data_IF_645858644849
#
_entry.id   IF_645858644849
#
_cell.length_a   1.000
_cell.length_b   1.000
_cell.length_c   1.000
_cell.angle_alpha   90.00
_cell.angle_beta   90.00
_cell.angle_gamma   90.00
#
_symmetry.space_group_name_H-M   'P 1'
#
loop_
_entity.id
_entity.type
_entity.pdbx_description
1 polymer ?
#
# COMPACT_ATOMS: atom_id res chain seq x y z
N UNK A 1 64.02 -21.29 21.49
CA UNK A 1 63.28 -20.01 20.39
C UNK A 1 62.56 -20.66 19.65
N UNK A 2 61.95 -22.02 19.04
CA UNK A 2 61.22 -22.48 18.19
C UNK A 2 59.54 -22.31 18.67
N UNK A 3 59.61 -22.14 20.35
CA UNK A 3 58.30 -21.97 20.82
C UNK A 3 57.18 -20.87 20.40
N UNK A 4 58.05 -19.61 20.36
CA UNK A 4 57.36 -18.42 20.06
C UNK A 4 57.11 -18.17 18.71
N UNK A 5 57.20 -18.28 17.61
CA UNK A 5 57.45 -18.68 16.42
C UNK A 5 55.80 -19.57 16.16
N UNK A 6 55.98 -20.68 16.68
CA UNK A 6 54.61 -21.22 16.79
C UNK A 6 53.38 -20.85 17.79
N UNK A 7 53.35 -19.63 18.72
CA UNK A 7 52.58 -19.21 19.49
C UNK A 7 52.29 -18.12 18.95
N UNK A 8 53.13 -17.33 18.16
CA UNK A 8 52.89 -15.98 17.41
C UNK A 8 51.78 -16.11 16.33
N UNK A 9 52.10 -17.30 15.35
CA UNK A 9 51.17 -17.93 14.19
C UNK A 9 49.98 -18.29 14.76
N UNK A 10 49.72 -19.05 15.80
CA UNK A 10 48.49 -19.69 15.86
C UNK A 10 48.38 -18.26 16.39
N UNK A 11 48.30 -17.59 17.27
CA UNK A 11 47.68 -16.11 17.68
C UNK A 11 46.99 -15.28 16.35
N UNK A 12 47.94 -15.18 15.63
CA UNK A 12 47.62 -14.40 13.96
C UNK A 12 46.89 -15.05 13.21
N UNK A 13 46.68 -16.30 13.49
CA UNK A 13 45.39 -17.16 12.98
C UNK A 13 43.95 -17.12 13.47
N UNK A 14 44.42 -17.09 14.78
CA UNK A 14 43.01 -16.63 15.97
C UNK A 14 42.07 -15.50 15.72
N UNK A 15 43.03 -14.46 15.55
CA UNK A 15 42.85 -12.93 15.05
C UNK A 15 42.18 -12.83 13.58
N UNK A 16 42.94 -13.63 12.86
CA UNK A 16 42.13 -13.63 11.32
C UNK A 16 40.74 -14.03 11.63
N UNK A 17 40.41 -15.40 12.37
CA UNK A 17 39.20 -16.10 12.56
C UNK A 17 38.58 -15.31 12.92
N UNK A 18 38.69 -14.33 14.13
CA UNK A 18 37.73 -13.66 15.29
C UNK A 18 37.28 -12.67 13.68
N UNK A 19 38.60 -11.41 13.25
CA UNK A 19 38.31 -10.58 12.37
C UNK A 19 37.10 -10.77 11.27
N UNK A 20 37.36 -12.36 10.65
CA UNK A 20 36.38 -12.55 9.22
C UNK A 20 34.79 -12.84 10.27
N UNK A 21 34.97 -13.38 11.60
CA UNK A 21 33.68 -13.77 12.25
C UNK A 21 33.16 -12.65 12.85
N UNK A 22 33.37 -11.21 12.91
CA UNK A 22 32.98 -10.02 13.12
C UNK A 22 32.04 -9.46 11.67
N UNK A 23 33.47 -9.81 10.78
CA UNK A 23 32.93 -9.35 9.17
C UNK A 23 31.40 -9.40 9.49
N UNK A 24 31.71 -11.38 9.44
CA UNK A 24 30.03 -11.73 8.91
C UNK A 24 29.48 -11.56 9.41
N UNK A 25 29.34 -11.30 10.79
CA UNK A 25 28.15 -10.58 11.53
C UNK A 25 27.39 -9.56 11.31
N UNK A 26 28.70 -8.51 11.24
CA UNK A 26 28.27 -7.38 10.63
C UNK A 26 27.78 -7.42 9.99
N UNK A 27 27.82 -8.38 8.60
CA UNK A 27 27.39 -8.67 7.16
C UNK A 27 25.94 -8.77 7.15
N UNK A 28 25.82 -10.07 7.54
CA UNK A 28 24.43 -10.95 8.05
C UNK A 28 23.38 -10.20 8.95
N UNK A 29 23.80 -9.12 9.76
CA UNK A 29 23.06 -8.62 10.95
C UNK A 29 22.36 -6.96 9.64
N UNK A 30 23.48 -6.67 9.14
CA UNK A 30 22.93 -5.36 7.99
C UNK A 30 21.94 -6.12 6.48
N UNK A 31 22.02 -7.39 6.55
CA UNK A 31 21.16 -8.39 5.29
C UNK A 31 19.61 -8.41 6.04
N UNK A 32 19.94 -8.82 7.59
CA UNK A 32 18.68 -8.79 8.24
C UNK A 32 17.91 -8.20 8.22
N UNK A 33 18.81 -6.73 8.71
CA UNK A 33 17.70 -6.14 9.10
C UNK A 33 17.22 -5.40 8.11
N UNK A 34 17.90 -5.54 6.89
CA UNK A 34 17.39 -4.94 5.50
C UNK A 34 16.10 -5.63 5.48
N UNK A 35 16.33 -7.07 4.99
CA UNK A 35 14.81 -7.99 5.21
C UNK A 35 13.89 -7.18 6.27
N UNK A 36 14.09 -6.97 7.35
CA UNK A 36 13.15 -7.02 8.25
C UNK A 36 12.44 -5.49 7.88
N UNK A 37 12.81 -4.82 7.24
CA UNK A 37 12.76 -2.97 6.85
C UNK A 37 11.62 -3.52 5.81
N UNK A 38 12.29 -4.53 4.89
CA UNK A 38 11.07 -4.41 3.91
C UNK A 38 10.01 -5.08 3.60
N UNK A 39 10.19 -6.24 4.75
CA UNK A 39 9.10 -6.61 4.81
C UNK A 39 8.24 -6.35 5.97
N UNK A 40 8.58 -5.33 6.70
CA UNK A 40 7.55 -4.33 7.40
C UNK A 40 6.81 -3.46 6.37
N UNK A 41 7.84 -2.93 5.72
CA UNK A 41 7.18 -1.82 4.56
C UNK A 41 5.90 -2.48 3.87
N UNK A 42 6.18 -3.75 3.42
CA UNK A 42 4.80 -4.54 2.73
C UNK A 42 4.21 -5.05 2.96
N UNK A 43 4.24 -5.60 4.48
CA UNK A 43 2.55 -5.85 5.23
C UNK A 43 2.00 -4.51 5.79
N UNK A 44 2.58 -3.41 6.50
CA UNK A 44 2.22 -2.58 6.85
C UNK A 44 1.58 -1.75 6.14
N UNK A 45 1.63 -1.00 4.84
CA UNK A 45 2.00 -0.25 3.84
C UNK A 45 1.31 -0.36 2.76
N UNK A 46 1.19 -1.68 2.31
CA UNK A 46 1.00 -1.55 0.69
C UNK A 46 -0.39 -2.48 1.01
N UNK A 47 -0.35 -3.77 2.12
CA UNK A 47 -1.40 -3.91 2.72
C UNK A 47 -2.98 -3.27 3.19
N UNK A 48 -2.59 -2.11 3.77
CA UNK A 48 -3.16 -1.12 4.22
C UNK A 48 -3.75 -0.17 2.69
N UNK A 49 -2.92 0.05 2.08
CA UNK A 49 -3.50 0.59 0.65
C UNK A 49 -4.33 -0.09 -0.17
N UNK A 50 -3.98 -1.37 -0.13
CA UNK A 50 -5.18 -2.53 -0.55
C UNK A 50 -6.25 -2.34 -0.27
N UNK A 51 -5.78 -2.60 0.84
CA UNK A 51 -7.40 -2.41 1.70
C UNK A 51 -8.23 -0.79 1.79
N UNK A 52 -7.86 0.16 1.53
CA UNK A 52 -8.48 1.38 1.48
C UNK A 52 -8.85 1.28 0.18
N UNK A 53 -8.37 1.16 -0.76
CA UNK A 53 -8.77 0.66 -2.49
C UNK A 53 -9.99 0.23 -2.65
N UNK A 54 -9.63 -1.09 -2.16
CA UNK A 54 -11.10 -2.38 -1.52
C UNK A 54 -12.33 -1.02 -1.11
N UNK A 55 -11.98 -0.39 0.42
CA UNK A 55 -13.10 0.01 0.89
C UNK A 55 -13.86 1.27 -0.07
N UNK A 56 -12.84 2.21 -1.01
CA UNK A 56 -13.22 3.30 -1.75
C UNK A 56 -14.32 2.51 -2.32
N UNK A 57 -13.71 1.50 -3.05
CA UNK A 57 -14.60 0.97 -4.07
C UNK A 57 -16.25 -0.06 -3.75
N UNK A 58 -16.32 -0.30 -2.43
CA UNK A 58 -17.58 -0.62 -1.44
C UNK A 58 -18.14 0.60 -1.57
N UNK A 59 -17.60 1.75 -0.59
CA UNK A 59 -18.26 3.36 -0.57
C UNK A 59 -19.07 3.55 -1.34
N UNK A 60 -18.12 3.45 -2.97
CA UNK A 60 -18.84 4.38 -3.94
C UNK A 60 -20.14 3.28 -4.59
N UNK A 61 -20.16 2.22 -4.37
CA UNK A 61 -21.02 1.70 -4.93
C UNK A 61 -22.29 1.75 -3.68
N UNK A 62 -21.87 1.72 -2.93
CA UNK A 62 -23.10 2.20 -1.71
C UNK A 62 -23.81 3.58 -1.64
N UNK A 63 -22.89 4.61 -1.91
CA UNK A 63 -23.50 6.10 -2.40
C UNK A 63 -23.78 5.69 -3.60
N UNK A 64 -23.63 5.16 -4.69
CA UNK A 64 -24.80 5.17 -5.90
C UNK A 64 -25.95 4.91 -5.79
N UNK A 65 -26.19 3.26 -4.57
CA UNK A 65 -27.43 2.52 -3.87
C UNK A 65 -27.95 3.79 -3.36
N UNK A 66 -27.63 4.54 -2.91
CA UNK A 66 -28.18 4.99 -1.74
C UNK A 66 -29.42 6.41 -2.60
N UNK A 67 -28.07 7.10 -3.49
CA UNK A 67 -29.05 7.84 -4.44
C UNK A 67 -30.04 7.06 -5.52
N UNK A 68 -29.89 6.30 -5.62
CA UNK A 68 -30.70 5.81 -6.83
C UNK A 68 -32.07 4.76 -5.75
N UNK A 69 -32.36 4.48 -4.90
CA UNK A 69 -32.83 4.71 -4.07
C UNK A 69 -33.46 5.57 -3.00
N UNK A 70 -32.55 7.14 -3.28
CA UNK A 70 -33.33 7.94 -2.82
C UNK A 70 -34.41 8.32 -3.45
N UNK A 71 -34.03 8.32 -5.15
CA UNK A 71 -35.09 8.63 -6.48
C UNK A 71 -36.16 8.12 -6.16
N UNK A 72 -35.93 6.52 -6.52
CA UNK A 72 -37.36 5.97 -6.11
C UNK A 72 -38.14 6.25 -4.67
N UNK A 73 -37.54 6.09 -3.29
CA UNK A 73 -38.69 6.53 -2.46
C UNK A 73 -39.15 8.18 -2.22
N UNK A 74 -38.24 8.56 -2.58
CA UNK A 74 -38.11 10.48 -2.03
C UNK A 74 -37.38 10.34 -0.86
N UNK A 75 -37.14 9.36 0.02
CA UNK A 75 -36.98 9.54 1.84
C UNK A 75 -35.77 10.54 1.91
N UNK A 76 -35.86 11.47 2.55
CA UNK A 76 -34.66 12.17 2.38
C UNK A 76 -33.39 11.88 3.56
N UNK A 77 -33.64 11.14 4.91
CA UNK A 77 -32.81 10.33 5.23
C UNK A 77 -31.72 10.16 4.66
N UNK A 78 -32.13 9.29 3.59
CA UNK A 78 -30.92 8.47 2.65
C UNK A 78 -29.94 9.10 2.17
N UNK A 79 -30.39 10.83 1.94
CA UNK A 79 -29.41 11.66 1.14
C UNK A 79 -28.63 12.31 2.52
N UNK A 80 -29.62 12.81 3.87
CA UNK A 80 -29.51 13.70 4.73
C UNK A 80 -28.62 12.96 5.84
N UNK A 81 -28.73 11.82 6.30
CA UNK A 81 -27.69 10.59 7.08
C UNK A 81 -26.75 9.85 5.90
N UNK A 82 -27.82 9.06 5.25
CA UNK A 82 -27.04 7.82 4.26
C UNK A 82 -25.59 8.67 3.07
N UNK A 83 -26.41 9.44 2.20
CA UNK A 83 -25.14 9.70 1.38
C UNK A 83 -24.42 10.50 1.93
N UNK A 84 -24.60 11.31 3.05
CA UNK A 84 -23.32 12.45 3.58
C UNK A 84 -22.52 12.05 4.48
N UNK A 85 -22.76 10.54 5.13
CA UNK A 85 -22.03 9.31 6.10
C UNK A 85 -21.09 9.44 5.01
N UNK A 86 -21.28 8.14 4.16
CA UNK A 86 -20.55 7.45 3.39
C UNK A 86 -19.65 8.61 2.26
N UNK A 87 -20.12 10.04 1.96
CA UNK A 87 -19.40 10.52 1.25
C UNK A 87 -18.86 10.66 2.45
N UNK A 88 -18.26 11.09 3.66
CA UNK A 88 -17.29 11.82 4.58
C UNK A 88 -16.55 11.01 4.70
N UNK A 89 -17.23 9.40 5.15
CA UNK A 89 -16.16 8.03 4.93
C UNK A 89 -15.04 7.80 3.76
N UNK A 90 -15.52 8.17 2.45
CA UNK A 90 -14.86 8.16 1.48
C UNK A 90 -13.63 9.65 1.49
N UNK A 91 -13.41 10.68 2.05
CA UNK A 91 -13.00 11.55 1.96
C UNK A 91 -11.84 11.34 2.96
N UNK A 92 -12.46 10.79 4.35
CA UNK A 92 -11.92 10.57 5.50
C UNK A 92 -10.17 9.42 4.51
N UNK A 93 -11.00 8.15 4.28
CA UNK A 93 -9.96 7.19 3.54
C UNK A 93 -9.11 8.05 2.82
N UNK A 94 -9.83 8.73 1.58
CA UNK A 94 -8.57 9.57 1.17
C UNK A 94 -7.67 10.49 1.41
N UNK A 95 -7.88 11.00 2.49
CA UNK A 95 -7.11 12.25 2.83
C UNK A 95 -5.80 11.16 3.92
N UNK A 96 -6.57 10.35 4.16
CA UNK A 96 -5.17 8.77 4.95
C UNK A 96 -4.43 8.55 3.72
N UNK A 97 -4.69 8.28 2.63
CA UNK A 97 -4.01 8.00 1.41
C UNK A 97 -3.21 9.05 1.13
N UNK A 98 -3.36 9.83 0.52
CA UNK A 98 -2.48 11.56 0.89
C UNK A 98 -1.80 11.83 1.28
N UNK A 99 -1.86 11.35 3.09
CA UNK A 99 -0.74 11.40 3.85
C UNK A 99 0.33 10.44 3.82
N UNK A 100 -0.10 9.44 3.15
CA UNK A 100 1.44 8.40 2.99
C UNK A 100 2.56 8.76 1.60
N UNK A 101 1.85 9.68 1.36
CA UNK A 101 2.64 10.71 -0.05
C UNK A 101 3.22 9.62 -1.16
N UNK A 102 1.82 8.59 -1.60
CA UNK A 102 2.24 7.57 -2.26
C UNK A 102 1.23 7.98 -3.11
N UNK A 103 1.05 7.66 -4.57
CA UNK A 103 0.01 8.02 -5.38
C UNK A 103 -0.61 9.45 -5.59
N UNK A 104 -0.20 10.43 -5.02
CA UNK A 104 -0.73 11.84 -4.68
C UNK A 104 -1.50 11.76 -5.47
N UNK A 105 -0.96 12.03 -7.24
CA UNK A 105 -1.35 12.84 -8.19
C UNK A 105 -2.80 11.87 -8.49
N UNK A 106 -3.07 10.34 -8.76
CA UNK A 106 -4.25 9.61 -8.83
C UNK A 106 -5.16 9.51 -7.77
N UNK A 107 -4.86 10.03 -6.60
CA UNK A 107 -5.48 10.34 -5.30
C UNK A 107 -6.53 11.57 -5.55
N UNK A 108 -5.83 12.87 -6.04
CA UNK A 108 -6.00 13.71 -6.25
C UNK A 108 -7.13 13.79 -7.55
N UNK A 109 -6.86 13.08 -8.70
CA UNK A 109 -7.62 13.11 -9.40
C UNK A 109 -9.40 12.31 -9.19
N UNK A 110 -8.63 11.36 -8.17
CA UNK A 110 -9.88 10.50 -7.61
C UNK A 110 -11.11 11.20 -6.47
N UNK A 111 -9.92 12.36 -6.04
CA UNK A 111 -11.00 13.50 -5.44
C UNK A 111 -11.51 14.29 -6.23
N UNK A 112 -11.16 14.84 -7.40
CA UNK A 112 -11.86 15.35 -7.76
C UNK A 112 -13.41 15.30 -8.74
N UNK A 113 -13.30 13.89 -9.11
CA UNK A 113 -13.96 13.03 -9.36
C UNK A 113 -15.48 12.98 -8.49
N UNK A 114 -14.83 12.58 -7.04
CA UNK A 114 -15.84 12.36 -6.52
C UNK A 114 -16.51 13.92 -5.47
N UNK A 115 -16.15 15.11 -5.76
CA UNK A 115 -16.44 16.43 -5.48
C UNK A 115 -17.22 16.35 -6.51
N UNK A 116 -16.78 16.49 -7.92
CA UNK A 116 -17.81 16.74 -8.97
C UNK A 116 -19.43 15.72 -9.02
N UNK A 117 -19.22 14.11 -8.31
CA UNK A 117 -20.27 13.59 -7.86
C UNK A 117 -21.12 14.35 -7.07
N UNK A 118 -20.07 15.22 -5.95
CA UNK A 118 -21.16 15.13 -4.21
C UNK A 118 -22.18 16.71 -4.79
N UNK A 119 -21.12 17.49 -6.08
CA UNK A 119 -21.92 19.11 -6.22
C UNK A 119 -23.25 18.43 -7.32
N UNK A 120 -23.09 17.31 -7.76
CA UNK A 120 -24.08 17.10 -8.73
C UNK A 120 -25.48 16.46 -8.16
N UNK A 121 -24.59 15.26 -6.83
CA UNK A 121 -25.76 15.01 -5.76
C UNK A 121 -26.62 15.98 -4.81
N UNK A 122 -25.58 17.16 -4.71
CA UNK A 122 -26.58 18.03 -3.87
C UNK A 122 -27.29 18.64 -4.81
N UNK A 123 -27.25 19.04 -6.55
CA UNK A 123 -28.10 19.82 -7.09
C UNK A 123 -29.34 18.81 -7.23
N UNK A 124 -29.27 16.88 -6.90
CA UNK A 124 -30.20 16.52 -7.41
C UNK A 124 -31.48 15.89 -6.35
N UNK A 125 -30.49 16.25 -4.79
CA UNK A 125 -31.48 16.48 -3.41
C UNK A 125 -32.31 17.81 -3.67
N UNK A 126 -31.86 19.04 -4.32
CA UNK A 126 -32.24 20.35 -4.22
C UNK A 126 -33.60 19.75 -5.46
N UNK A 127 -33.19 18.97 -6.72
CA UNK A 127 -34.24 19.01 -7.51
C UNK A 127 -35.67 17.93 -7.00
N UNK A 128 -35.07 17.19 -6.14
CA UNK A 128 -36.35 16.16 -5.59
C UNK A 128 -36.43 16.64 -4.36
N UNK A 129 -36.42 17.68 -3.44
CA UNK A 129 -37.04 18.63 -2.49
C UNK A 129 -37.82 19.17 -3.23
N UNK A 130 -37.96 19.94 -4.44
CA UNK A 130 -39.02 21.05 -4.93
C UNK A 130 -40.25 20.54 -5.21
N UNK A 131 -40.93 21.14 -5.11
CA UNK A 131 -42.95 21.11 -5.43
C UNK A 131 -43.13 20.55 -6.58
N UNK A 132 -42.41 21.19 -7.23
CA UNK A 132 -42.67 20.65 -9.02
C UNK A 132 -41.15 19.70 -9.05
N UNK A 133 -41.15 18.41 -8.90
CA UNK A 133 -39.71 17.41 -8.75
C UNK A 133 -39.64 17.55 -10.34
N UNK A 134 -38.16 17.95 -11.48
CA UNK A 134 -38.02 17.67 -12.67
C UNK A 134 -37.83 16.43 -12.96
N UNK A 135 -38.40 15.10 -12.98
CA UNK A 135 -38.09 13.61 -13.08
C UNK A 135 -36.93 13.43 -13.79
N UNK A 136 -36.71 13.99 -15.26
CA UNK A 136 -35.97 14.10 -16.28
C UNK A 136 -34.31 14.27 -16.06
N UNK A 137 -34.56 15.55 -15.30
CA UNK A 137 -32.91 15.81 -14.41
C UNK A 137 -32.91 15.01 -13.45
N UNK A 138 -33.13 14.94 -12.62
CA UNK A 138 -33.14 13.61 -11.85
C UNK A 138 -32.40 12.55 -12.17
N UNK A 139 -33.20 12.10 -13.58
CA UNK A 139 -32.40 10.75 -14.40
C UNK A 139 -30.95 11.22 -14.82
N UNK A 140 -30.97 12.14 -15.36
CA UNK A 140 -29.71 12.89 -16.22
C UNK A 140 -28.67 13.09 -14.87
N UNK A 141 -29.11 13.55 -13.32
CA UNK A 141 -28.32 13.70 -12.21
C UNK A 141 -27.40 12.74 -11.93
N UNK A 142 -28.58 11.08 -11.85
CA UNK A 142 -27.66 10.01 -11.36
C UNK A 142 -26.67 9.44 -12.94
N UNK A 143 -26.82 10.02 -14.09
CA UNK A 143 -26.22 9.54 -15.32
C UNK A 143 -25.12 10.20 -14.63
N UNK A 144 -24.99 11.18 -14.49
CA UNK A 144 -23.63 12.35 -14.59
C UNK A 144 -22.85 11.72 -13.05
N UNK A 145 -23.18 11.43 -12.11
CA UNK A 145 -22.85 10.41 -11.12
C UNK A 145 -22.63 9.25 -11.15
N UNK A 146 -22.94 8.75 -12.20
CA UNK A 146 -22.69 7.28 -12.18
C UNK A 146 -21.42 7.42 -13.53
N UNK A 147 -21.14 8.64 -13.74
CA UNK A 147 -19.88 8.69 -15.24
C UNK A 147 -19.19 9.22 -13.92
N UNK A 148 -19.11 10.08 -13.29
CA UNK A 148 -17.88 9.73 -12.27
C UNK A 148 -17.60 8.60 -11.41
N UNK A 149 -18.44 8.06 -10.78
CA UNK A 149 -17.85 6.43 -10.50
C UNK A 149 -17.58 6.06 -11.52
N UNK A 150 -17.47 5.74 -12.83
CA UNK A 150 -16.55 4.83 -13.71
C UNK A 150 -15.46 5.45 -13.99
N UNK A 151 -15.40 6.53 -14.01
CA UNK A 151 -14.00 7.72 -13.99
C UNK A 151 -13.17 7.20 -12.89
N UNK A 152 -14.11 7.20 -11.90
CA UNK A 152 -12.92 6.79 -10.81
C UNK A 152 -12.35 5.64 -10.67
N UNK A 153 -13.26 3.95 -10.90
CA UNK A 153 -12.60 2.83 -11.24
C UNK A 153 -11.74 2.30 -11.98
N UNK A 154 -11.20 3.03 -13.31
CA UNK A 154 -9.47 2.56 -13.81
C UNK A 154 -8.67 3.36 -12.70
N UNK A 155 -8.82 4.60 -11.79
CA UNK A 155 -8.12 4.95 -11.34
C UNK A 155 -7.80 4.38 -9.45
N UNK A 156 -8.52 3.46 -9.28
CA UNK A 156 -8.84 2.58 -8.64
C UNK A 156 -7.87 1.55 -8.53
N UNK A 157 -8.11 0.94 -9.83
CA UNK A 157 -7.42 -0.19 -10.32
C UNK A 157 -6.06 0.31 -10.59
N UNK A 158 -5.61 1.29 -10.98
CA UNK A 158 -4.09 1.41 -11.21
C UNK A 158 -3.73 1.48 -9.52
N UNK A 159 -4.17 2.25 -8.97
CA UNK A 159 -3.25 1.78 -7.63
C UNK A 159 -3.30 0.18 -7.49
N UNK A 160 -4.39 -0.33 -7.04
CA UNK A 160 -4.31 -1.93 -7.03
C UNK A 160 -3.20 -2.43 -7.70
N UNK A 161 -3.06 -2.29 -9.10
CA UNK A 161 -2.40 -2.87 -9.69
C UNK A 161 -0.82 -2.56 -9.85
N UNK A 162 -0.33 -1.47 -9.44
CA UNK A 162 0.95 -0.78 -8.97
C UNK A 162 1.86 -1.66 -7.25
N UNK A 163 0.20 -1.68 -6.23
CA UNK A 163 0.19 -2.07 -5.29
C UNK A 163 0.75 -3.49 -5.00
N UNK A 164 -0.29 -3.90 -5.68
CA UNK A 164 0.15 -5.51 -6.36
C UNK A 164 2.09 -5.47 -7.00
N UNK A 165 2.47 -5.56 -7.45
CA UNK A 165 3.66 -4.95 -8.68
C UNK A 165 4.61 -4.79 -7.18
N UNK A 166 4.25 -3.52 -6.47
CA UNK A 166 5.19 -3.60 -5.54
C UNK A 166 4.98 -4.66 -4.32
N UNK A 167 4.43 -5.18 -4.02
CA UNK A 167 4.37 -6.63 -3.42
C UNK A 167 5.40 -7.83 -3.65
N UNK A 168 4.99 -7.81 -4.69
CA UNK A 168 5.62 -8.99 -5.86
C UNK A 168 6.96 -8.41 -5.92
N UNK A 169 7.76 -7.33 -6.27
CA UNK A 169 9.18 -7.20 -6.45
C UNK A 169 9.78 -6.73 -4.99
N UNK A 170 8.65 -6.44 -4.10
CA UNK A 170 9.42 -6.43 -2.89
C UNK A 170 9.64 -8.24 -2.14
N UNK A 171 8.57 -9.25 -2.40
CA UNK A 171 9.15 -10.50 -2.35
C UNK A 171 10.06 -11.07 -3.05
N UNK A 172 10.45 -10.55 -4.28
CA UNK A 172 11.34 -11.19 -4.74
C UNK A 172 12.58 -10.65 -4.39
N UNK A 173 12.35 -9.43 -3.76
CA UNK A 173 13.89 -8.90 -2.98
C UNK A 173 14.32 -9.43 -2.22
N UNK A 174 13.39 -10.06 -1.28
CA UNK A 174 13.47 -10.00 0.39
C UNK A 174 14.13 -12.02 -0.12
N UNK A 175 13.60 -12.22 -1.28
CA UNK A 175 14.12 -14.32 -1.68
C UNK A 175 15.82 -14.11 -2.15
N UNK A 176 16.25 -12.71 -2.86
CA UNK A 176 17.53 -12.14 -3.47
C UNK A 176 17.90 -12.37 -2.07
N UNK A 177 17.58 -11.88 -1.47
CA UNK A 177 18.78 -10.97 -0.08
C UNK A 177 18.70 -12.64 0.67
N UNK A 178 17.74 -12.99 1.24
CA UNK A 178 18.29 -14.48 2.31
C UNK A 178 19.03 -15.55 1.03
N UNK A 179 18.88 -15.37 -0.39
CA UNK A 179 20.11 -15.70 -1.26
C UNK A 179 21.49 -15.87 -0.79
N UNK A 180 21.63 -14.58 -1.26
CA UNK A 180 23.47 -14.21 -0.50
C UNK A 180 23.45 -14.11 0.52
N UNK A 181 22.42 -13.50 1.65
CA UNK A 181 22.84 -14.21 3.01
C UNK A 181 23.50 -15.89 3.61
N UNK A 182 22.73 -17.11 2.60
CA UNK A 182 22.85 -18.39 2.35
C UNK A 182 24.79 -18.25 1.82
N UNK A 183 24.73 -17.60 1.10
CA UNK A 183 26.24 -17.80 0.21
C UNK A 183 27.36 -17.28 0.96
N UNK A 184 27.56 -16.03 1.64
CA UNK A 184 28.02 -15.39 2.32
C UNK A 184 28.40 -16.21 3.57
N UNK A 185 27.41 -17.28 4.28
CA UNK A 185 27.87 -18.00 5.35
C UNK A 185 28.74 -19.22 4.70
N UNK A 186 27.93 -20.07 3.82
CA UNK A 186 28.88 -20.56 3.03
C UNK A 186 30.24 -20.54 2.62
N UNK A 187 30.28 -19.86 2.29
CA UNK A 187 31.70 -19.14 1.18
C UNK A 187 32.25 -18.97 2.75
N UNK A 188 31.70 -18.39 3.65
CA UNK A 188 32.79 -18.07 5.32
C UNK A 188 33.23 -19.53 5.83
N UNK A 189 32.14 -20.34 5.99
CA UNK A 189 32.24 -22.07 6.78
C UNK A 189 33.37 -22.57 5.87
N UNK A 190 33.59 -22.08 4.10
CA UNK A 190 34.61 -22.92 3.27
C UNK A 190 35.81 -22.03 3.58
N UNK A 191 35.73 -21.10 3.51
CA UNK A 191 37.22 -19.88 4.06
C UNK A 191 37.52 -21.12 5.66
N UNK A 192 36.94 -21.06 6.50
CA UNK A 192 37.85 -21.16 8.00
C UNK A 192 38.02 -22.52 7.59
N UNK A 193 36.85 -23.45 7.15
CA UNK A 193 37.79 -25.12 6.56
C UNK A 193 39.21 -25.25 6.27
N UNK A 194 39.14 -24.45 4.90
CA UNK A 194 40.56 -24.09 4.32
C UNK A 194 41.46 -23.77 5.34
N UNK A 195 41.40 -22.85 6.07
CA UNK A 195 42.55 -22.08 7.11
C UNK A 195 42.92 -23.73 8.18
N UNK A 196 41.80 -23.90 8.36
CA UNK A 196 42.05 -24.92 9.56
C UNK A 196 42.82 -26.57 8.82
N UNK A 197 42.73 -26.81 7.63
CA UNK A 197 43.57 -27.60 6.97
C UNK A 197 44.99 -27.24 6.73
N UNK A 198 45.32 -26.36 6.72
CA UNK A 198 46.97 -25.64 6.06
C UNK A 198 47.62 -25.04 7.66
#
# INVERSE_FOLDING_TARGET
MHNNKLVSRTRQVYLAIVLLGVLLAVGVYGLAASVQNKARQYMETDLAIFSQVQQIGMLLSEQERLLYEYYATEESSLYEEGYLENFNQLNSILNEMAGAGRFTATITDVSIHLKAASEVAAALHTNLMSPQTQWNLSRSQLEQISQHRRAVLPLLKEIEMATNRSVNNGYLSIIQLLEITVWVVALFSLGIAAISLY
#
